data_IF_701138800590
#
_entry.id   IF_701138800590
#
_cell.length_a   1.000
_cell.length_b   1.000
_cell.length_c   1.000
_cell.angle_alpha   90.00
_cell.angle_beta   90.00
_cell.angle_gamma   90.00
#
_symmetry.space_group_name_H-M   'P 1'
#
loop_
_entity.id
_entity.type
_entity.pdbx_description
1 polymer ?
#
# COMPACT_ATOMS: atom_id res chain seq x y z
N UNK A 1 -12.13 -1.35 -7.03
CA UNK A 1 -12.14 -2.74 -5.65
C UNK A 1 -11.25 -1.81 -4.68
N UNK A 2 -11.90 -2.37 -3.39
CA UNK A 2 -10.93 -1.70 -2.62
C UNK A 2 -10.21 -2.49 -1.51
N UNK A 3 -9.05 -2.82 -1.02
CA UNK A 3 -8.19 -3.57 -0.10
C UNK A 3 -7.79 -2.49 1.16
N UNK A 4 -7.56 -3.39 2.01
CA UNK A 4 -6.94 -2.95 3.61
C UNK A 4 -5.57 -3.75 3.86
N UNK A 5 -4.70 -3.05 3.97
CA UNK A 5 -3.09 -3.66 4.29
C UNK A 5 -2.44 -3.33 5.68
N UNK A 6 -2.65 -4.56 6.34
CA UNK A 6 -1.68 -4.46 7.46
C UNK A 6 -0.30 -4.30 7.16
N UNK A 7 0.76 -2.76 7.23
CA UNK A 7 1.69 -2.83 7.28
C UNK A 7 3.18 -2.57 8.10
N UNK A 8 3.62 -3.46 8.74
CA UNK A 8 4.59 -3.58 10.09
C UNK A 8 5.77 -2.65 9.20
N UNK A 9 6.31 -1.80 10.33
CA UNK A 9 7.67 -1.50 9.95
C UNK A 9 7.32 0.17 9.24
N UNK A 10 6.01 1.19 9.38
CA UNK A 10 5.82 2.24 9.15
C UNK A 10 6.03 3.35 10.37
N UNK A 11 7.28 4.15 11.09
CA UNK A 11 7.37 4.46 12.05
C UNK A 11 7.64 5.86 12.17
N UNK A 12 7.72 6.35 10.85
CA UNK A 12 7.65 7.76 10.49
C UNK A 12 6.84 8.78 9.52
N UNK A 13 6.35 9.76 9.32
CA UNK A 13 5.39 10.18 8.17
C UNK A 13 6.17 9.75 6.47
N UNK A 14 7.93 9.72 6.66
CA UNK A 14 8.34 9.62 5.73
C UNK A 14 8.02 8.17 4.81
N UNK A 15 8.02 7.04 5.85
CA UNK A 15 7.93 5.46 5.86
C UNK A 15 6.48 5.97 5.13
N UNK A 16 5.52 6.84 5.69
CA UNK A 16 3.84 6.74 5.20
C UNK A 16 4.77 7.10 3.64
N UNK A 17 4.71 8.21 3.26
CA UNK A 17 5.29 9.06 1.61
C UNK A 17 5.46 7.79 0.64
N UNK A 18 6.49 7.41 1.06
CA UNK A 18 7.26 6.07 0.23
C UNK A 18 6.17 5.01 0.01
N UNK A 19 5.71 4.64 0.84
CA UNK A 19 4.78 3.30 0.79
C UNK A 19 3.58 3.98 -0.21
N UNK A 20 2.93 4.94 0.44
CA UNK A 20 1.78 5.38 -0.34
C UNK A 20 1.71 5.87 -1.77
N UNK A 21 3.40 6.44 -2.18
CA UNK A 21 4.16 6.79 -3.67
C UNK A 21 4.42 5.70 -4.53
N UNK A 22 4.80 4.35 -3.92
CA UNK A 22 5.00 3.03 -4.30
C UNK A 22 3.76 2.23 -4.88
N UNK A 23 3.05 2.24 -3.77
CA UNK A 23 1.57 1.70 -3.80
C UNK A 23 0.68 2.79 -5.29
N UNK A 24 0.93 3.59 -5.03
CA UNK A 24 0.19 4.41 -5.97
C UNK A 24 0.86 4.12 -7.51
N UNK A 25 2.17 4.12 -7.56
CA UNK A 25 2.88 3.78 -8.77
C UNK A 25 2.32 2.37 -9.55
N UNK A 26 1.63 1.48 -9.23
CA UNK A 26 0.97 0.43 -8.87
C UNK A 26 -0.29 0.67 -10.63
N UNK A 27 -0.10 -0.18 -11.35
CA UNK A 27 -0.77 0.43 -12.72
C UNK A 27 -2.72 -0.62 -12.17
N UNK A 28 -3.42 0.49 -12.28
CA UNK A 28 -4.88 0.51 -12.05
C UNK A 28 -5.35 0.75 -10.30
N UNK A 29 -4.16 0.77 -10.26
CA UNK A 29 -4.65 1.70 -8.85
C UNK A 29 -4.83 3.01 -8.78
N UNK A 30 -6.32 3.83 -8.28
CA UNK A 30 -6.44 4.62 -8.68
C UNK A 30 -6.84 5.95 -7.42
N UNK A 31 -6.57 4.98 -6.01
CA UNK A 31 -6.44 5.91 -4.38
C UNK A 31 -5.56 5.49 -3.78
N UNK A 32 -4.55 5.96 -2.90
CA UNK A 32 -4.41 4.72 -1.96
C UNK A 32 -4.33 6.31 -0.09
N UNK A 33 -4.71 5.65 0.58
CA UNK A 33 -4.87 6.16 1.75
C UNK A 33 -4.59 5.44 3.09
N UNK A 34 -2.82 6.32 3.55
CA UNK A 34 -1.95 5.35 4.72
C UNK A 34 -2.81 5.93 6.05
N UNK A 35 -2.81 5.22 6.87
CA UNK A 35 -3.33 5.51 8.20
C UNK A 35 -2.08 4.67 9.45
N UNK A 36 -0.99 5.35 9.90
CA UNK A 36 0.29 5.33 10.35
C UNK A 36 -0.53 4.74 11.84
N UNK A 37 -1.59 5.59 12.75
CA UNK A 37 -1.70 4.90 13.62
C UNK A 37 -2.72 3.53 13.69
N UNK A 38 -3.32 3.28 12.48
CA UNK A 38 -3.78 2.00 12.69
C UNK A 38 -2.61 0.71 11.63
N UNK A 39 -1.60 1.64 11.48
CA UNK A 39 -0.68 0.34 10.68
C UNK A 39 -0.94 -0.03 9.30
N UNK A 40 -2.21 0.87 8.90
CA UNK A 40 -3.00 0.40 7.78
C UNK A 40 -2.74 0.60 6.22
N UNK A 41 -2.79 0.58 5.46
CA UNK A 41 -2.99 1.09 3.77
C UNK A 41 -4.12 0.83 3.19
N UNK A 42 -5.32 1.62 3.08
CA UNK A 42 -6.42 1.38 2.16
C UNK A 42 -5.89 1.90 0.36
N UNK A 43 -5.91 0.12 -0.33
CA UNK A 43 -6.03 0.91 -1.54
C UNK A 43 -6.98 0.47 -2.06
N UNK A 44 -7.59 1.46 -3.04
CA UNK A 44 -8.63 1.81 -4.11
C UNK A 44 -7.59 1.28 -5.37
N UNK A 45 -8.37 0.29 -6.21
CA UNK A 45 -7.76 -0.27 -6.89
C UNK A 45 -8.72 -1.51 -8.71
N UNK A 46 -7.85 -1.43 -9.58
CA UNK A 46 -9.04 -1.82 -10.89
C UNK A 46 -8.51 -3.31 -10.59
N UNK A 47 -9.53 -4.15 -10.49
CA UNK A 47 -9.08 -5.92 -10.21
C UNK A 47 -8.95 -6.64 -11.39
N UNK A 48 -9.56 -5.86 -12.66
CA UNK A 48 -9.07 -6.28 -13.76
C UNK A 48 -7.38 -6.35 -14.04
N UNK A 49 -6.77 -4.96 -13.78
CA UNK A 49 -5.28 -4.73 -13.98
C UNK A 49 -4.36 -5.31 -12.95
N UNK A 50 -5.04 -5.31 -11.81
CA UNK A 50 -3.94 -5.24 -10.37
C UNK A 50 -4.84 -5.81 -9.43
N UNK A 51 -4.12 -6.75 -8.33
CA UNK A 51 -5.04 -7.01 -7.26
C UNK A 51 -3.88 -7.01 -5.73
N UNK A 52 -4.46 -7.28 -4.57
CA UNK A 52 -3.79 -7.29 -3.36
C UNK A 52 -2.24 -7.76 -3.27
N UNK A 53 -2.12 -9.49 -4.20
CA UNK A 53 -0.46 -9.50 -4.21
C UNK A 53 0.58 -8.76 -5.03
N UNK A 54 0.04 -7.86 -5.91
CA UNK A 54 0.94 -6.63 -6.04
C UNK A 54 0.84 -5.47 -5.75
N UNK A 55 -0.15 -5.98 -4.73
CA UNK A 55 0.05 -4.33 -3.55
C UNK A 55 0.99 -4.56 -2.85
N UNK A 56 1.11 -5.76 -2.20
CA UNK A 56 1.56 -6.55 -1.39
C UNK A 56 2.92 -6.32 -1.45
N UNK A 57 3.28 -6.78 -2.63
CA UNK A 57 4.67 -6.68 -3.43
C UNK A 57 5.36 -5.70 -3.71
N UNK A 58 4.59 -4.87 -4.28
CA UNK A 58 4.93 -3.43 -4.41
C UNK A 58 5.45 -2.68 -2.58
N UNK A 59 4.72 -2.97 -1.57
CA UNK A 59 4.85 -2.99 -0.57
C UNK A 59 6.39 -2.84 0.13
N UNK A 60 6.57 -4.78 -0.21
CA UNK A 60 7.41 -5.42 -0.02
C UNK A 60 9.36 -4.55 -0.82
N UNK A 61 8.94 -4.25 -1.77
CA UNK A 61 9.88 -3.88 -2.38
C UNK A 61 10.50 -2.49 -1.98
N UNK A 62 9.83 -2.13 -0.86
CA UNK A 62 10.26 -0.88 -0.43
C UNK A 62 11.00 -1.18 1.00
N UNK A 63 10.58 -2.27 1.55
CA UNK A 63 11.38 -3.02 2.80
C UNK A 63 10.38 -2.88 3.67
N UNK A 64 8.93 -3.42 3.40
CA UNK A 64 8.38 -3.26 4.80
C UNK A 64 7.45 -4.57 4.63
N UNK A 65 6.84 -5.16 5.89
CA UNK A 65 6.05 -6.13 5.84
C UNK A 65 4.75 -5.99 5.65
N UNK A 66 3.91 -6.76 5.11
CA UNK A 66 2.47 -6.28 4.63
C UNK A 66 1.86 -7.96 5.39
N UNK A 67 1.32 -8.07 6.01
CA UNK A 67 0.21 -8.87 7.00
C UNK A 67 -1.09 -9.41 6.12
#
# INVERSE_FOLDING_TARGET
MTAALNVNGMTCGHCKATVEKAVSAVDGVSEVAVDLAAKTVTVSYDPDKTGEANLKRAIEDQGYSVL
#
